data_IF_292360740967
#
_entry.id   IF_292360740967
#
_cell.length_a   1.000
_cell.length_b   1.000
_cell.length_c   1.000
_cell.angle_alpha   90.00
_cell.angle_beta   90.00
_cell.angle_gamma   90.00
#
_symmetry.space_group_name_H-M   'P 1'
#
loop_
_entity.id
_entity.type
_entity.pdbx_description
1 polymer ?
#
# COMPACT_ATOMS: atom_id res chain seq x y z
N UNK A 1 20.21 22.21 6.88
CA UNK A 1 21.29 22.96 7.42
C UNK A 1 22.60 21.61 8.16
N UNK A 2 23.84 21.53 7.50
CA UNK A 2 24.63 20.50 8.12
C UNK A 2 24.93 20.39 9.88
N UNK A 3 23.87 20.73 10.52
CA UNK A 3 24.07 20.99 11.96
C UNK A 3 25.54 21.72 12.80
N UNK A 4 26.29 22.13 11.92
CA UNK A 4 26.92 22.67 12.68
C UNK A 4 27.63 24.08 13.57
N UNK A 5 26.24 24.47 13.51
CA UNK A 5 25.72 25.39 14.21
C UNK A 5 24.96 25.26 15.84
N UNK A 6 24.86 23.74 15.62
CA UNK A 6 24.05 23.25 17.13
C UNK A 6 25.66 22.75 18.02
N UNK A 7 26.19 24.05 18.65
CA UNK A 7 27.04 23.96 19.46
C UNK A 7 26.63 23.68 20.92
N UNK A 8 25.35 23.78 21.22
CA UNK A 8 25.00 24.34 22.36
C UNK A 8 23.76 23.06 22.73
N UNK A 9 23.08 22.16 21.74
CA UNK A 9 22.70 21.42 21.80
C UNK A 9 23.47 19.86 22.78
N UNK A 10 22.60 19.26 24.19
CA UNK A 10 23.14 17.91 24.50
C UNK A 10 23.46 17.01 23.60
N UNK A 11 24.87 16.27 23.35
CA UNK A 11 25.12 15.81 22.08
C UNK A 11 24.22 14.43 22.39
N UNK A 12 23.63 14.01 23.37
CA UNK A 12 22.11 12.63 23.30
C UNK A 12 21.07 13.29 22.84
N UNK A 13 20.71 14.49 22.76
CA UNK A 13 19.39 14.68 22.30
C UNK A 13 18.38 14.69 20.64
N UNK A 14 19.66 13.88 20.05
CA UNK A 14 19.09 14.34 18.87
C UNK A 14 19.76 12.61 17.52
N UNK A 15 18.98 12.52 16.42
CA UNK A 15 19.55 11.31 15.72
C UNK A 15 20.46 12.03 14.77
N UNK A 16 21.86 11.20 15.22
CA UNK A 16 22.89 11.93 14.28
C UNK A 16 23.05 11.66 12.55
N UNK A 17 23.32 12.16 11.80
CA UNK A 17 22.80 11.94 10.18
C UNK A 17 24.41 10.24 10.09
N UNK A 18 25.31 9.98 10.94
CA UNK A 18 25.84 8.46 11.08
C UNK A 18 25.82 7.77 12.45
N UNK A 19 24.46 7.91 12.36
CA UNK A 19 23.98 6.89 13.67
C UNK A 19 24.14 7.10 14.91
N UNK A 20 23.35 6.76 15.85
CA UNK A 20 23.66 7.20 17.00
C UNK A 20 23.90 5.52 17.66
N UNK A 21 24.71 5.22 18.31
CA UNK A 21 25.37 4.51 19.24
C UNK A 21 24.57 3.80 20.88
N UNK A 22 24.58 2.81 21.12
CA UNK A 22 24.18 2.87 22.56
C UNK A 22 22.23 2.62 22.38
N UNK A 23 21.83 2.59 21.17
CA UNK A 23 20.08 2.93 21.80
C UNK A 23 19.54 1.80 22.14
N UNK A 24 18.26 2.05 22.85
CA UNK A 24 17.13 0.82 23.51
C UNK A 24 16.02 1.72 22.52
N UNK A 25 15.35 0.63 22.27
CA UNK A 25 13.88 0.91 21.12
C UNK A 25 12.70 1.26 22.01
N UNK A 26 12.95 0.87 23.82
CA UNK A 26 11.87 1.25 24.25
C UNK A 26 11.90 3.36 24.73
N UNK A 27 12.86 3.50 24.31
CA UNK A 27 13.27 5.02 25.16
C UNK A 27 14.13 6.09 23.69
N UNK A 28 14.15 5.17 22.80
CA UNK A 28 14.81 6.02 21.70
C UNK A 28 13.93 5.82 19.92
N UNK A 29 13.66 6.40 19.69
CA UNK A 29 12.91 6.66 18.41
C UNK A 29 13.23 7.65 17.51
N UNK A 30 12.66 7.20 16.16
CA UNK A 30 12.20 8.31 15.31
C UNK A 30 11.20 8.41 15.29
N UNK A 31 10.01 9.32 15.51
CA UNK A 31 8.85 9.46 15.06
C UNK A 31 8.12 10.26 16.57
N UNK A 32 6.86 10.18 16.42
CA UNK A 32 5.91 11.15 17.05
C UNK A 32 5.17 10.12 18.25
N UNK A 33 5.01 10.80 19.43
CA UNK A 33 4.64 10.16 20.64
C UNK A 33 3.11 10.74 20.89
N UNK A 34 2.19 11.43 19.96
CA UNK A 34 1.04 11.24 19.90
C UNK A 34 0.74 10.86 18.56
N UNK A 35 -0.93 11.20 18.23
CA UNK A 35 -1.73 10.90 17.22
C UNK A 35 -1.63 11.46 15.38
N UNK A 36 -0.83 11.58 15.62
CA UNK A 36 0.28 12.18 14.48
C UNK A 36 0.71 11.59 13.41
N UNK A 37 1.02 11.68 11.86
CA UNK A 37 1.04 11.28 11.23
C UNK A 37 3.13 11.70 11.10
N UNK A 38 4.38 10.34 10.96
CA UNK A 38 5.53 10.37 10.81
C UNK A 38 5.46 10.87 9.02
N UNK A 39 5.90 11.95 8.38
CA UNK A 39 6.26 12.09 6.58
C UNK A 39 8.13 12.00 6.76
N UNK A 40 8.37 11.24 5.95
CA UNK A 40 9.79 11.29 5.34
C UNK A 40 9.75 11.62 3.96
N UNK A 41 10.41 13.15 3.66
CA UNK A 41 10.08 13.85 1.96
C UNK A 41 11.80 13.79 1.58
N UNK A 42 11.55 13.87 0.46
CA UNK A 42 12.65 13.92 -1.11
C UNK A 42 12.00 15.31 -2.07
N UNK A 43 12.72 16.17 -2.02
CA UNK A 43 12.93 17.71 -2.67
C UNK A 43 11.43 18.29 -1.94
N UNK A 44 11.18 18.31 -0.90
CA UNK A 44 10.40 19.18 -0.18
C UNK A 44 8.95 18.13 -0.22
N UNK A 45 8.80 17.07 -1.27
CA UNK A 45 7.91 16.21 -1.05
C UNK A 45 7.45 14.96 -0.21
N UNK A 46 6.63 14.42 -0.10
CA UNK A 46 6.16 13.38 0.87
C UNK A 46 6.55 11.86 0.00
N UNK A 47 7.37 11.11 0.65
CA UNK A 47 8.42 10.12 0.26
C UNK A 47 7.42 8.83 0.57
N UNK A 48 7.31 8.75 2.16
CA UNK A 48 6.43 7.53 3.03
C UNK A 48 6.27 8.98 3.82
N UNK A 49 4.49 8.20 4.50
CA UNK A 49 4.22 8.35 5.19
C UNK A 49 3.84 7.42 6.36
N UNK A 50 4.28 6.91 7.64
CA UNK A 50 3.55 6.44 8.30
C UNK A 50 2.09 7.12 9.64
N UNK A 51 0.75 6.50 9.46
CA UNK A 51 -0.03 7.12 9.73
C UNK A 51 -0.48 6.57 10.98
N UNK A 52 -0.98 6.77 12.04
CA UNK A 52 -1.28 6.07 13.30
C UNK A 52 -2.94 5.72 12.97
N UNK A 53 -3.08 4.95 13.74
CA UNK A 53 -4.56 4.52 13.66
C UNK A 53 -4.73 3.70 15.37
N UNK A 54 -6.20 3.03 15.47
CA UNK A 54 -6.51 2.66 16.62
C UNK A 54 -5.48 1.24 17.01
N UNK A 55 -5.07 0.50 15.71
CA UNK A 55 -4.75 -0.78 16.37
C UNK A 55 -3.54 -1.22 15.69
N UNK A 56 -2.87 -0.82 14.07
CA UNK A 56 -1.85 -0.67 13.30
C UNK A 56 -1.96 0.40 12.27
N UNK A 57 -0.55 0.77 12.28
CA UNK A 57 -0.60 2.10 11.67
C UNK A 57 -0.58 1.62 10.22
N UNK A 58 -0.94 2.92 9.28
CA UNK A 58 -0.66 2.43 7.66
C UNK A 58 0.50 3.08 7.19
N UNK A 59 0.79 2.34 6.15
CA UNK A 59 1.98 2.95 5.44
C UNK A 59 2.01 3.09 3.93
N UNK A 60 2.25 4.69 3.32
CA UNK A 60 1.71 5.09 2.64
C UNK A 60 2.64 5.93 2.06
N UNK A 61 3.47 4.72 0.68
CA UNK A 61 5.30 5.24 0.03
C UNK A 61 4.62 5.96 -1.10
N UNK A 62 5.54 6.13 -2.16
CA UNK A 62 5.39 7.04 -3.22
C UNK A 62 4.89 8.14 -3.45
N UNK A 63 4.06 8.65 -4.43
CA UNK A 63 3.21 9.35 -4.84
C UNK A 63 2.31 10.27 -4.04
N UNK A 64 2.66 11.22 -3.68
CA UNK A 64 2.73 11.75 -2.26
C UNK A 64 0.32 12.20 -2.80
N UNK A 65 -0.27 11.94 -3.72
CA UNK A 65 -1.34 11.94 -4.10
C UNK A 65 -2.05 10.42 -3.27
N UNK A 66 -0.82 8.83 -3.31
CA UNK A 66 -1.19 8.07 -3.12
C UNK A 66 -2.22 8.64 -1.48
N UNK A 67 -3.41 7.50 -1.04
CA UNK A 67 -3.97 7.58 -0.12
C UNK A 67 -4.79 6.41 0.34
N UNK A 68 -4.88 6.23 1.84
CA UNK A 68 -5.36 5.15 2.76
C UNK A 68 -6.71 5.75 3.40
N UNK A 69 -7.43 4.91 3.40
CA UNK A 69 -9.35 6.22 3.51
C UNK A 69 -9.13 6.09 5.33
N UNK A 70 -10.04 6.93 5.55
CA UNK A 70 -10.16 7.24 6.80
C UNK A 70 -10.44 5.95 7.82
N UNK A 71 -10.22 5.70 8.81
CA UNK A 71 -11.04 4.39 9.37
C UNK A 71 -10.55 3.00 8.99
N UNK A 72 -9.76 3.07 7.74
CA UNK A 72 -8.61 2.10 7.44
C UNK A 72 -7.51 1.54 8.57
N UNK A 73 -7.24 0.55 8.98
CA UNK A 73 -6.11 0.38 9.42
C UNK A 73 -5.44 -0.91 8.92
N UNK A 74 -4.06 -0.84 9.13
CA UNK A 74 -3.18 -2.02 8.82
C UNK A 74 -2.97 -2.02 7.51
N UNK A 75 -3.17 -0.81 6.69
CA UNK A 75 -2.92 -1.20 5.07
C UNK A 75 -1.43 -0.47 4.81
N UNK A 76 -0.97 -1.13 3.64
CA UNK A 76 -0.01 -0.98 2.93
C UNK A 76 -0.16 0.07 1.65
N UNK A 77 0.80 0.85 1.24
CA UNK A 77 0.94 1.24 -0.27
C UNK A 77 1.93 1.45 -0.03
N UNK A 78 3.02 0.36 -0.75
CA UNK A 78 4.65 0.46 -1.27
C UNK A 78 5.32 1.44 -1.81
N UNK A 79 4.49 1.58 -2.55
CA UNK A 79 5.04 2.97 -3.74
C UNK A 79 4.30 3.58 -4.73
N UNK A 80 5.12 3.85 -5.80
CA UNK A 80 4.49 4.20 -6.94
C UNK A 80 3.10 5.30 -7.25
N UNK A 81 1.95 5.41 -7.78
CA UNK A 81 1.40 6.59 -8.23
C UNK A 81 2.05 7.71 -9.01
N UNK A 82 1.24 8.00 -9.85
CA UNK A 82 1.48 9.56 -10.22
C UNK A 82 0.13 10.63 -10.08
N UNK A 83 0.18 11.56 -10.47
CA UNK A 83 -0.87 12.88 -10.57
C UNK A 83 -1.88 12.36 -11.04
N UNK A 84 -2.65 11.84 -11.16
CA UNK A 84 -4.70 11.49 -11.49
C UNK A 84 -4.61 9.81 -11.66
N UNK A 85 -3.07 8.96 -11.48
CA UNK A 85 -2.98 7.69 -11.06
C UNK A 85 -2.88 7.05 -9.80
N UNK A 86 -3.70 8.01 -8.93
CA UNK A 86 -3.03 7.34 -7.63
C UNK A 86 -3.21 6.01 -7.03
N UNK A 87 -2.51 5.45 -6.17
CA UNK A 87 -2.64 4.42 -5.47
C UNK A 87 -3.96 4.08 -4.34
N UNK A 88 -5.09 3.59 -4.39
CA UNK A 88 -5.96 3.98 -3.16
C UNK A 88 -6.17 2.36 -2.38
N UNK A 89 -6.52 3.10 -1.30
CA UNK A 89 -6.87 1.66 -0.28
C UNK A 89 -8.18 1.93 0.42
N UNK A 90 -9.09 1.64 0.40
CA UNK A 90 -10.18 1.15 1.39
C UNK A 90 -11.17 0.67 2.05
N UNK A 91 -9.78 -0.03 2.25
CA UNK A 91 -10.30 -1.43 3.62
C UNK A 91 -9.26 -2.03 4.42
N UNK A 92 -9.36 -2.63 5.66
CA UNK A 92 -8.46 -3.07 6.84
C UNK A 92 -7.51 -4.08 6.00
N UNK A 93 -6.39 -3.76 6.47
CA UNK A 93 -5.33 -4.72 6.19
C UNK A 93 -5.22 -5.02 4.67
N UNK A 94 -5.72 -4.47 3.70
CA UNK A 94 -5.41 -4.43 2.46
C UNK A 94 -4.06 -3.97 1.95
N UNK A 95 -3.39 -4.30 0.78
CA UNK A 95 -2.23 -4.46 0.29
C UNK A 95 -1.58 -3.93 -0.83
N UNK A 96 -1.05 -2.59 -1.37
CA UNK A 96 -0.90 -2.34 -2.89
C UNK A 96 0.82 -1.97 -3.33
N UNK A 97 1.50 -3.12 -3.93
CA UNK A 97 2.64 -3.09 -3.67
C UNK A 97 3.46 -1.84 -4.35
N UNK A 98 2.94 -1.64 -5.69
CA UNK A 98 3.79 -0.19 -6.73
C UNK A 98 2.50 -0.10 -8.00
N UNK A 99 3.31 0.35 -8.58
CA UNK A 99 2.21 0.71 -10.15
C UNK A 99 1.52 2.06 -10.10
N UNK A 100 0.12 2.39 -10.55
CA UNK A 100 -0.47 3.40 -10.85
C UNK A 100 -1.87 2.82 -11.19
N UNK A 101 -2.92 4.27 -10.02
CA UNK A 101 -4.56 3.58 -10.27
C UNK A 101 -4.75 2.69 -9.93
N UNK A 102 -4.05 1.92 -8.87
CA UNK A 102 -4.16 0.91 -8.13
C UNK A 102 -5.50 0.55 -7.31
N UNK A 103 -6.85 0.23 -7.10
CA UNK A 103 -7.71 0.06 -6.17
C UNK A 103 -8.10 -1.31 -5.21
N UNK A 104 -7.69 -0.88 -3.86
CA UNK A 104 -8.03 -2.16 -2.76
C UNK A 104 -8.86 -2.12 -1.97
N UNK A 105 -10.21 -2.15 -2.10
CA UNK A 105 -11.39 -2.25 -1.50
C UNK A 105 -11.81 -3.30 -0.84
N UNK A 106 -11.54 -4.59 -0.73
CA UNK A 106 -12.10 -5.70 -0.38
C UNK A 106 -11.23 -5.89 1.54
N UNK A 107 -11.72 -6.58 2.40
CA UNK A 107 -11.03 -7.23 3.64
C UNK A 107 -9.77 -7.65 3.36
N UNK A 108 -8.56 -7.56 3.65
CA UNK A 108 -7.51 -8.19 3.36
C UNK A 108 -6.67 -8.48 1.88
N UNK A 109 -7.60 -7.27 1.12
CA UNK A 109 -7.51 -7.35 0.10
C UNK A 109 -6.05 -7.44 -0.45
N UNK A 110 -5.66 -7.84 -1.79
CA UNK A 110 -4.00 -7.73 -2.12
C UNK A 110 -3.95 -7.40 -3.75
N UNK A 111 -3.08 -6.16 -4.11
CA UNK A 111 -2.71 -6.22 -5.53
C UNK A 111 -0.71 -6.07 -5.38
N UNK A 112 -0.77 -6.98 -6.26
CA UNK A 112 0.90 -6.59 -6.45
C UNK A 112 1.51 -5.66 -6.93
N UNK A 113 1.19 -4.96 -8.09
CA UNK A 113 1.40 -3.64 -8.79
C UNK A 113 0.59 -3.79 -9.86
N UNK A 114 1.62 -3.38 -10.83
CA UNK A 114 1.08 -2.64 -11.90
C UNK A 114 -0.20 -1.61 -12.49
N UNK A 115 -1.38 -1.73 -13.08
CA UNK A 115 -1.91 -0.63 -13.81
C UNK A 115 -3.07 -0.98 -13.79
N UNK A 116 -4.13 -0.15 -13.32
CA UNK A 116 -5.73 0.01 -13.44
C UNK A 116 -6.24 -1.55 -12.92
N UNK A 117 -5.27 -2.24 -12.03
CA UNK A 117 -6.14 -3.07 -10.74
C UNK A 117 -6.97 -2.73 -9.98
N UNK A 118 -8.01 -3.34 -9.68
CA UNK A 118 -9.21 -3.57 -8.83
C UNK A 118 -9.74 -4.68 -7.91
N UNK A 119 -9.47 -4.32 -6.91
CA UNK A 119 -9.80 -5.36 -5.95
C UNK A 119 -10.51 -5.41 -4.87
N UNK A 120 -12.03 -6.09 -4.62
CA UNK A 120 -13.22 -5.53 -3.50
C UNK A 120 -13.57 -6.63 -2.74
N UNK A 121 -13.50 -7.97 -3.36
CA UNK A 121 -14.26 -8.89 -2.67
C UNK A 121 -13.08 -9.66 -1.59
N UNK A 122 -14.04 -9.94 -0.24
CA UNK A 122 -12.67 -10.05 1.05
C UNK A 122 -11.47 -10.74 0.42
N UNK A 123 -10.44 -11.24 1.00
CA UNK A 123 -9.31 -11.38 0.59
C UNK A 123 -9.27 -11.91 -1.08
N UNK A 124 -9.50 -10.97 -1.85
CA UNK A 124 -9.27 -11.15 -2.75
C UNK A 124 -8.20 -10.93 -2.93
N UNK A 125 -7.49 -11.54 -4.41
CA UNK A 125 -5.87 -11.43 -4.68
C UNK A 125 -5.55 -11.00 -6.26
N UNK A 126 -5.21 -9.78 -6.60
CA UNK A 126 -3.96 -9.44 -7.93
C UNK A 126 -2.71 -9.75 -7.81
N UNK A 127 -2.35 -10.41 -8.48
CA UNK A 127 -0.66 -10.49 -8.17
C UNK A 127 0.00 -9.35 -9.36
N UNK A 128 -1.15 -8.90 -10.06
CA UNK A 128 -1.09 -7.31 -10.71
C UNK A 128 -1.11 -7.46 -12.33
N UNK A 129 -0.36 -6.51 -12.90
CA UNK A 129 -0.89 -6.26 -14.80
C UNK A 129 -1.67 -5.51 -15.18
N UNK A 130 -2.26 -5.47 -15.83
CA UNK A 130 -3.02 -4.09 -16.21
C UNK A 130 -4.44 -4.39 -16.28
N UNK A 131 -5.72 -3.60 -15.41
CA UNK A 131 -6.92 -3.52 -15.78
C UNK A 131 -7.71 -4.72 -15.28
N UNK A 132 -7.38 -5.71 -14.35
CA UNK A 132 -7.58 -6.67 -13.47
C UNK A 132 -9.01 -6.30 -12.72
N UNK A 133 -10.01 -6.75 -12.56
CA UNK A 133 -11.09 -6.72 -11.86
C UNK A 133 -11.45 -7.94 -11.15
N UNK A 134 -11.08 -8.18 -9.51
CA UNK A 134 -11.50 -8.88 -8.63
C UNK A 134 -12.21 -8.35 -7.57
N UNK A 135 -13.75 -9.38 -8.35
CA UNK A 135 -14.43 -8.39 -6.91
C UNK A 135 -15.45 -9.80 -6.00
N UNK A 136 -15.23 -10.83 -6.47
CA UNK A 136 -15.29 -12.05 -6.12
C UNK A 136 -14.64 -12.21 -4.00
N UNK A 137 -15.11 -13.10 -3.47
CA UNK A 137 -14.50 -13.31 -2.28
C UNK A 137 -13.63 -14.18 -2.62
N UNK A 138 -12.32 -14.22 -1.68
CA UNK A 138 -11.50 -15.09 -1.78
C UNK A 138 -10.90 -15.46 -3.11
N UNK A 139 -11.05 -14.61 -4.29
CA UNK A 139 -11.05 -14.92 -5.93
C UNK A 139 -9.69 -14.47 -5.98
N UNK A 140 -9.02 -15.09 -6.92
CA UNK A 140 -7.24 -14.61 -7.73
C UNK A 140 -7.67 -14.64 -9.32
N UNK A 141 -6.76 -13.23 -9.64
CA UNK A 141 -5.66 -12.96 -10.51
C UNK A 141 -4.98 -12.80 -10.51
N UNK A 142 -3.58 -14.15 -10.89
CA UNK A 142 -2.59 -14.03 -10.84
C UNK A 142 -1.56 -13.01 -11.66
N UNK A 143 -2.52 -12.45 -12.31
CA UNK A 143 -1.33 -11.42 -13.14
C UNK A 143 -2.36 -11.46 -14.88
N UNK A 144 -1.87 -10.90 -16.03
CA UNK A 144 -1.74 -10.58 -16.93
C UNK A 144 -2.64 -9.22 -17.27
N UNK A 145 -3.86 -9.42 -18.23
CA UNK A 145 -4.38 -8.24 -18.94
C UNK A 145 -6.03 -8.39 -18.98
N UNK A 146 -6.87 -7.46 -18.05
CA UNK A 146 -8.32 -7.05 -18.65
C UNK A 146 -9.21 -9.07 -18.20
N UNK A 147 -8.86 -9.24 -17.09
CA UNK A 147 -9.60 -10.39 -16.63
C UNK A 147 -10.13 -9.55 -15.23
N UNK A 148 -11.36 -10.65 -15.52
CA UNK A 148 -12.54 -10.60 -14.41
C UNK A 148 -12.12 -11.67 -13.24
N UNK A 149 -12.23 -11.45 -12.02
CA UNK A 149 -13.29 -13.04 -11.25
C UNK A 149 -13.95 -11.98 -10.47
N UNK A 150 -15.14 -12.53 -10.66
CA UNK A 150 -16.77 -12.00 -10.00
C UNK A 150 -17.54 -13.09 -8.99
N UNK A 151 -17.49 -13.96 -9.50
CA UNK A 151 -17.36 -15.12 -8.58
C UNK A 151 -17.15 -15.43 -7.23
N UNK A 152 -17.12 -16.22 -5.89
CA UNK A 152 -16.43 -15.85 -5.01
C UNK A 152 -15.76 -17.18 -5.05
N UNK A 153 -14.31 -17.54 -4.83
CA UNK A 153 -13.51 -18.61 -4.81
C UNK A 153 -13.24 -18.75 -6.45
N UNK A 154 -13.23 -17.94 -7.18
CA UNK A 154 -12.62 -17.72 -8.33
C UNK A 154 -11.36 -18.11 -8.94
N UNK A 155 -10.82 -18.39 -10.05
CA UNK A 155 -9.51 -18.05 -10.12
C UNK A 155 -9.38 -17.78 -12.40
N UNK A 156 -8.62 -16.48 -12.37
CA UNK A 156 -8.95 -15.96 -13.10
C UNK A 156 -7.44 -15.54 -14.24
N UNK A 157 -7.07 -16.17 -15.27
CA UNK A 157 -5.65 -15.74 -15.71
C UNK A 157 -5.36 -15.66 -17.34
N UNK A 158 -4.59 -14.98 -17.43
CA UNK A 158 -3.95 -14.49 -18.98
C UNK A 158 -4.52 -13.29 -19.61
N UNK A 159 -5.27 -13.23 -20.45
CA UNK A 159 -6.08 -12.13 -21.00
C UNK A 159 -7.79 -12.05 -21.66
N UNK A 160 -8.09 -10.69 -20.78
CA UNK A 160 -9.67 -11.52 -21.08
C UNK A 160 -10.34 -12.46 -20.78
N UNK A 161 -9.65 -13.19 -19.68
CA UNK A 161 -10.20 -13.85 -18.99
C UNK A 161 -11.51 -13.68 -17.76
N UNK A 162 -12.80 -14.49 -18.11
CA UNK A 162 -13.63 -13.78 -16.66
C UNK A 162 -14.45 -14.89 -16.56
N UNK A 163 -14.61 -15.20 -14.88
CA UNK A 163 -14.94 -15.94 -13.98
C UNK A 163 -15.70 -15.73 -13.23
N UNK A 164 -16.91 -15.78 -13.64
CA UNK A 164 -18.50 -15.14 -12.58
C UNK A 164 -19.11 -15.94 -12.20
N UNK A 165 -19.21 -17.04 -11.99
CA UNK A 165 -19.68 -18.38 -11.06
C UNK A 165 -18.82 -18.50 -10.20
N UNK A 166 -19.45 -19.01 -8.66
CA UNK A 166 -18.66 -19.24 -7.48
C UNK A 166 -18.13 -20.38 -7.76
N UNK A 167 -16.75 -20.64 -7.62
CA UNK A 167 -15.54 -22.16 -7.64
C UNK A 167 -15.11 -21.97 -9.28
N UNK A 168 -15.20 -20.82 -9.85
CA UNK A 168 -14.93 -20.53 -11.66
C UNK A 168 -13.65 -20.70 -11.88
N UNK A 169 -13.22 -21.75 -12.47
CA UNK A 169 -11.62 -21.34 -13.28
C UNK A 169 -11.45 -21.06 -14.97
N UNK A 170 -10.76 -20.12 -15.19
CA UNK A 170 -10.97 -19.51 -16.31
C UNK A 170 -9.20 -19.21 -16.71
N UNK A 171 -9.10 -19.25 -17.58
CA UNK A 171 -7.80 -19.17 -18.48
C UNK A 171 -7.94 -19.11 -19.96
N UNK A 172 -7.44 -17.88 -20.48
CA UNK A 172 -7.54 -16.87 -21.84
C UNK A 172 -5.83 -16.13 -22.24
N UNK A 173 -5.85 -16.46 -23.39
CA UNK A 173 -4.57 -15.86 -24.02
C UNK A 173 -4.69 -15.07 -25.33
N UNK A 174 -5.81 -14.83 -25.67
CA UNK A 174 -6.04 -13.16 -26.23
C UNK A 174 -7.44 -14.22 -26.98
#
# INVERSE_FOLDING_TARGET
GDGSGLTNLPTSNGWRLTGNAGTDTTTNFIGTTDNMPLDFKVNNLRALRLTPTTYSSNMIGGYSGNFIANSVQGATIAGGGESGSENSITANYSFIGAGRANSAGGYGSFIGGGSNNYTSGVYSSSGGGNNNNVTGDRSTVPGGGDNTASGSDCFAAGRYAVAQHNGTFVWASG
#
